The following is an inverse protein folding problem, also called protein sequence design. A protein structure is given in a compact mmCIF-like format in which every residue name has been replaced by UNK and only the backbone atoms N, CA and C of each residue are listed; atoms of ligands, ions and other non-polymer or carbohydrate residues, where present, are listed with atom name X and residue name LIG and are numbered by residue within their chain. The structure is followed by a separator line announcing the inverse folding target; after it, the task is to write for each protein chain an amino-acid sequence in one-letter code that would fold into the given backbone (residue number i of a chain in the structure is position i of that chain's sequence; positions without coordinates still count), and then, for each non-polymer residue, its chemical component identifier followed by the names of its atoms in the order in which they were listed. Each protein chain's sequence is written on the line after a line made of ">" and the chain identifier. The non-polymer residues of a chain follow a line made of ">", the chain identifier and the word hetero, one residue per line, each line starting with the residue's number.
data_IF_734776894008
#
_entry.id   IF_734776894008
#
_cell.length_a   1.000
_cell.length_b   1.000
_cell.length_c   1.000
_cell.angle_alpha   90.00
_cell.angle_beta   90.00
_cell.angle_gamma   90.00
#
_symmetry.space_group_name_H-M   'P 1'
#
loop_
_entity.id
_entity.type
_entity.pdbx_description
1 polymer ?
#
# COMPACT_ATOMS: atom_id res chain seq x y z
N UNK A 1 -23.05 27.92 10.51
CA UNK A 1 -22.11 27.01 10.81
C UNK A 1 -20.95 26.89 12.06
N UNK A 2 -20.95 26.39 12.92
CA UNK A 2 -19.58 26.20 13.45
C UNK A 2 -18.38 25.49 12.59
N UNK A 3 -16.96 26.04 13.14
CA UNK A 3 -16.33 25.97 12.62
C UNK A 3 -15.74 24.06 12.33
N UNK A 4 -16.27 23.70 12.99
CA UNK A 4 -16.29 22.05 13.57
C UNK A 4 -16.88 21.53 12.30
N UNK A 5 -18.18 22.15 12.22
CA UNK A 5 -19.30 21.48 11.00
C UNK A 5 -18.87 21.66 9.79
N UNK A 6 -18.07 23.03 9.31
CA UNK A 6 -17.26 23.51 7.88
C UNK A 6 -16.38 21.99 8.06
N UNK A 7 -14.96 22.06 8.95
CA UNK A 7 -14.15 20.83 8.83
C UNK A 7 -14.67 19.35 8.30
N UNK A 8 -15.65 19.24 9.45
CA UNK A 8 -16.53 17.65 8.78
C UNK A 8 -16.93 17.62 7.76
N UNK A 9 -17.68 18.39 7.38
CA UNK A 9 -18.53 18.31 6.08
C UNK A 9 -17.91 18.00 4.85
N UNK A 10 -16.17 19.04 5.00
CA UNK A 10 -15.67 19.19 4.05
C UNK A 10 -14.81 17.49 4.25
N UNK A 11 -14.44 16.98 5.47
CA UNK A 11 -13.93 15.89 5.27
C UNK A 11 -15.03 14.38 5.05
N UNK A 12 -16.29 14.53 5.17
CA UNK A 12 -17.04 13.36 4.90
C UNK A 12 -17.08 12.59 4.06
N UNK A 13 -16.77 13.40 2.53
CA UNK A 13 -17.00 12.35 1.17
C UNK A 13 -15.60 11.34 1.08
N UNK A 14 -14.40 12.10 1.77
CA UNK A 14 -13.01 10.59 1.98
C UNK A 14 -13.45 9.65 3.12
N UNK A 15 -14.24 9.80 3.94
CA UNK A 15 -14.54 8.62 5.03
C UNK A 15 -15.13 7.38 4.24
N UNK A 16 -14.79 6.36 3.95
CA UNK A 16 -15.06 5.21 4.23
C UNK A 16 -15.42 4.47 4.85
N UNK A 17 -16.45 3.30 5.23
CA UNK A 17 -16.57 2.10 5.66
C UNK A 17 -15.77 0.90 4.78
N UNK A 18 -15.19 0.30 5.70
CA UNK A 18 -14.00 -0.88 5.33
C UNK A 18 -15.08 -2.61 6.38
N UNK A 19 -15.15 -3.47 5.24
CA UNK A 19 -15.84 -4.51 5.62
C UNK A 19 -15.45 -5.63 4.87
N UNK A 20 -16.49 -6.74 5.75
CA UNK A 20 -16.07 -8.25 4.76
C UNK A 20 -17.34 -8.11 4.52
N UNK A 21 -17.68 -9.39 3.91
CA UNK A 21 -18.63 -10.28 2.92
C UNK A 21 -18.97 -11.73 4.03
N UNK A 22 -20.07 -11.59 4.92
CA UNK A 22 -20.50 -12.46 5.75
C UNK A 22 -21.36 -13.32 5.18
N UNK A 23 -21.40 -14.99 5.38
CA UNK A 23 -22.97 -15.55 4.84
C UNK A 23 -23.38 -15.94 5.95
N UNK A 24 -24.27 -15.45 6.43
CA UNK A 24 -25.74 -15.48 7.19
C UNK A 24 -26.27 -16.43 6.91
N UNK A 25 -27.05 -17.68 7.61
CA UNK A 25 -27.68 -18.71 7.80
C UNK A 25 -28.78 -17.89 8.49
N UNK A 26 -30.00 -17.14 7.20
CA UNK A 26 -31.09 -16.72 8.61
C UNK A 26 -31.99 -18.09 8.86
N UNK A 27 -32.16 -18.44 10.00
CA UNK A 27 -33.38 -18.83 10.09
C UNK A 27 -34.31 -18.42 10.80
N UNK A 28 -35.66 -18.22 9.96
CA UNK A 28 -36.54 -17.26 10.15
C UNK A 28 -37.30 -17.66 11.48
N UNK A 29 -37.35 -19.03 12.05
CA UNK A 29 -38.08 -19.36 13.43
C UNK A 29 -36.97 -19.94 14.05
N UNK A 30 -37.42 -19.56 15.34
CA UNK A 30 -36.39 -20.39 16.50
C UNK A 30 -36.74 -21.79 16.56
N UNK A 31 -38.02 -22.14 16.57
CA UNK A 31 -38.58 -23.54 15.93
C UNK A 31 -38.80 -24.33 15.45
N UNK A 32 -38.42 -23.71 14.09
CA UNK A 32 -38.12 -24.48 12.88
C UNK A 32 -36.85 -25.21 12.87
N UNK A 33 -35.84 -25.34 13.66
CA UNK A 33 -35.02 -25.85 14.51
C UNK A 33 -35.44 -27.05 14.90
N UNK A 34 -36.13 -27.54 15.44
CA UNK A 34 -37.11 -28.48 15.64
C UNK A 34 -37.80 -29.76 14.99
N UNK A 35 -38.12 -29.20 14.12
CA UNK A 35 -38.78 -29.74 12.54
C UNK A 35 -37.51 -30.01 10.91
N UNK A 36 -36.80 -29.42 11.58
CA UNK A 36 -36.01 -29.37 10.43
C UNK A 36 -35.45 -30.80 9.33
N UNK A 37 -35.88 -31.69 9.64
CA UNK A 37 -36.16 -32.96 9.02
C UNK A 37 -37.18 -33.36 8.55
N UNK A 38 -38.45 -32.46 8.83
CA UNK A 38 -39.82 -32.84 7.98
C UNK A 38 -40.15 -31.84 6.37
N UNK A 39 -39.66 -30.59 7.05
CA UNK A 39 -39.60 -29.97 6.11
C UNK A 39 -38.62 -28.89 5.52
N UNK A 40 -37.98 -29.52 4.52
CA UNK A 40 -36.58 -28.82 3.48
C UNK A 40 -37.29 -27.68 2.96
N UNK A 41 -37.15 -26.68 3.50
CA UNK A 41 -36.79 -24.94 3.14
C UNK A 41 -35.82 -24.98 3.36
N UNK A 42 -35.70 -23.96 1.99
CA UNK A 42 -33.84 -23.76 1.75
C UNK A 42 -34.04 -22.59 2.80
N UNK A 43 -32.87 -22.92 3.91
CA UNK A 43 -32.31 -21.53 4.21
C UNK A 43 -31.55 -20.62 3.43
N UNK A 44 -32.44 -19.65 3.32
CA UNK A 44 -31.80 -18.45 2.50
C UNK A 44 -30.67 -17.77 3.41
N UNK A 45 -29.55 -18.30 2.36
CA UNK A 45 -27.83 -17.69 2.97
C UNK A 45 -28.17 -15.66 2.35
N UNK A 46 -28.35 -15.30 3.53
CA UNK A 46 -28.03 -14.08 3.05
C UNK A 46 -26.44 -13.17 3.43
N UNK A 47 -25.80 -12.59 2.24
CA UNK A 47 -24.83 -11.99 2.47
C UNK A 47 -24.98 -10.60 2.86
N UNK A 48 -24.25 -10.48 4.63
CA UNK A 48 -23.94 -9.49 4.47
C UNK A 48 -23.19 -8.72 4.80
N UNK A 49 -22.80 -7.10 4.80
CA UNK A 49 -21.38 -6.43 5.52
C UNK A 49 -21.20 -6.75 6.50
N UNK A 50 -20.54 -6.97 7.01
CA UNK A 50 -19.59 -7.04 8.41
C UNK A 50 -18.55 -5.92 8.26
N UNK A 51 -19.00 -5.17 8.91
CA UNK A 51 -17.73 -3.93 9.40
C UNK A 51 -16.87 -4.33 10.11
N UNK A 52 -15.21 -4.06 9.03
CA UNK A 52 -14.29 -4.11 10.51
C UNK A 52 -13.37 -2.42 10.30
N UNK A 53 -13.55 -1.88 10.11
CA UNK A 53 -13.35 -0.21 10.44
C UNK A 53 -13.42 0.71 9.72
N UNK A 54 -12.87 1.99 9.04
CA UNK A 54 -12.64 3.05 8.28
C UNK A 54 -11.49 3.21 7.38
N UNK A 55 -11.44 4.01 6.48
CA UNK A 55 -10.76 4.38 5.69
C UNK A 55 -10.63 5.29 5.10
N UNK A 56 -9.68 6.63 4.55
CA UNK A 56 -9.72 7.65 3.92
C UNK A 56 -9.05 7.32 2.37
N UNK A 57 -10.04 8.33 1.37
CA UNK A 57 -9.62 7.95 0.22
C UNK A 57 -8.51 8.83 0.29
N UNK A 58 -7.15 8.93 -0.51
CA UNK A 58 -5.90 9.26 -0.43
C UNK A 58 -5.97 9.59 -2.36
N UNK A 59 -6.68 8.94 -2.89
CA UNK A 59 -6.76 9.49 -4.39
C UNK A 59 -8.28 9.32 -5.13
N UNK A 60 -8.48 9.97 -6.36
CA UNK A 60 -9.63 10.36 -6.75
C UNK A 60 -9.63 8.45 -7.89
N UNK A 61 -8.94 7.82 -8.14
CA UNK A 61 -8.33 6.80 -9.01
C UNK A 61 -8.71 5.48 -8.01
N UNK A 62 -8.79 5.47 -6.54
CA UNK A 62 -9.76 4.59 -6.05
C UNK A 62 -8.70 4.26 -4.67
N UNK A 63 -7.34 5.00 -4.24
CA UNK A 63 -6.48 4.87 -3.43
C UNK A 63 -7.33 5.00 -1.69
N UNK A 64 -6.74 4.05 -0.78
CA UNK A 64 -7.70 4.31 0.37
C UNK A 64 -6.52 3.74 1.22
N UNK A 65 -6.13 4.47 2.22
CA UNK A 65 -5.13 4.38 3.66
C UNK A 65 -6.04 4.23 4.87
N UNK A 66 -5.93 3.07 5.52
CA UNK A 66 -6.47 2.51 6.79
C UNK A 66 -5.58 2.13 7.64
N UNK A 67 -5.64 1.36 9.25
CA UNK A 67 -4.76 0.60 9.70
C UNK A 67 -5.03 -0.55 9.04
N UNK A 68 -3.48 -1.48 9.29
CA UNK A 68 -3.40 -2.79 8.86
C UNK A 68 -4.41 -4.14 10.12
N UNK A 69 -4.37 -3.38 11.23
CA UNK A 69 -5.48 -4.70 11.82
C UNK A 69 -7.04 -4.46 11.49
N UNK A 70 -7.45 -3.58 10.89
CA UNK A 70 -8.75 -3.94 10.30
C UNK A 70 -8.81 -4.40 9.25
N UNK A 71 -7.86 -5.25 8.28
CA UNK A 71 -8.04 -5.57 7.55
C UNK A 71 -7.16 -7.32 7.45
N UNK A 72 -6.21 -7.31 8.38
CA UNK A 72 -4.70 -8.59 8.23
C UNK A 72 -5.97 -9.85 8.47
N UNK A 73 -7.09 -9.55 8.94
CA UNK A 73 -7.96 -11.11 8.79
C UNK A 73 -9.40 -11.22 8.23
N UNK A 74 -9.46 -10.30 7.30
CA UNK A 74 -10.33 -10.35 5.85
C UNK A 74 -9.99 -11.19 5.11
N UNK A 75 -10.88 -12.21 4.14
CA UNK A 75 -10.71 -12.98 3.37
C UNK A 75 -11.08 -12.16 2.22
N UNK A 76 -12.02 -11.03 2.60
CA UNK A 76 -12.11 -10.21 0.79
C UNK A 76 -12.88 -9.28 1.52
N UNK A 77 -12.33 -8.00 1.11
CA UNK A 77 -12.66 -6.29 1.57
C UNK A 77 -13.77 -5.67 0.29
N UNK A 78 -14.82 -5.22 1.32
CA UNK A 78 -15.95 -4.57 0.83
C UNK A 78 -15.62 -2.75 1.47
N UNK A 79 -15.84 -2.10 0.34
CA UNK A 79 -15.95 -0.91 1.15
C UNK A 79 -17.19 -0.26 0.61
N UNK A 80 -17.74 0.79 1.51
CA UNK A 80 -18.48 1.63 1.57
C UNK A 80 -18.71 3.07 1.38
N UNK A 81 -18.66 3.60 0.45
CA UNK A 81 -18.34 5.16 0.21
C UNK A 81 -19.17 5.98 1.05
N UNK A 82 -19.06 7.22 1.41
CA UNK A 82 -20.44 7.75 2.21
C UNK A 82 -21.72 8.27 1.45
N UNK A 83 -21.51 7.95 0.28
CA UNK A 83 -22.71 7.79 -0.53
C UNK A 83 -23.88 6.94 -0.60
N UNK A 84 -23.07 5.93 0.19
CA UNK A 84 -23.72 4.47 0.00
C UNK A 84 -22.98 3.24 -1.14
N UNK A 85 -22.31 3.82 -2.24
CA UNK A 85 -21.63 2.79 -2.94
C UNK A 85 -21.25 2.30 -2.58
N UNK A 86 -20.89 0.63 -2.86
CA UNK A 86 -20.16 -0.20 -2.68
C UNK A 86 -19.42 -0.78 -3.57
N UNK A 87 -18.19 -1.16 -3.15
CA UNK A 87 -16.96 -1.65 -4.32
C UNK A 87 -16.00 -2.53 -3.75
N UNK A 88 -15.33 -3.35 -3.99
CA UNK A 88 -14.44 -3.92 -3.62
C UNK A 88 -13.20 -3.52 -3.52
N UNK A 89 -12.13 -4.19 -2.84
CA UNK A 89 -10.77 -3.51 -2.56
C UNK A 89 -9.56 -4.67 -2.50
N UNK A 90 -8.63 -4.11 -2.82
CA UNK A 90 -7.50 -5.23 -3.05
C UNK A 90 -6.41 -4.31 -2.18
N UNK A 91 -5.48 -5.32 -1.58
CA UNK A 91 -4.65 -4.43 -0.50
C UNK A 91 -3.16 -4.61 -1.61
N UNK A 92 -2.15 -3.20 -1.34
CA UNK A 92 -1.62 -2.54 -2.60
C UNK A 92 -0.17 -2.76 -1.73
N UNK A 93 -0.16 -2.61 -0.08
CA UNK A 93 0.55 -2.67 0.64
C UNK A 93 0.57 -2.83 2.00
N UNK A 94 1.13 -2.56 2.71
CA UNK A 94 1.01 -2.63 4.38
C UNK A 94 2.35 -2.48 5.28
N UNK A 95 1.95 -1.62 6.20
CA UNK A 95 3.07 -1.69 7.32
C UNK A 95 2.48 -2.36 8.34
N UNK A 96 3.58 -3.33 9.25
CA UNK A 96 2.91 -3.85 10.70
C UNK A 96 3.51 -3.04 11.57
N UNK A 97 4.45 -2.64 11.68
CA UNK A 97 4.99 -1.94 12.65
C UNK A 97 4.11 -0.73 12.95
N UNK A 98 3.84 0.30 11.48
CA UNK A 98 3.05 1.40 11.51
C UNK A 98 1.65 1.56 11.81
N UNK A 99 1.51 0.05 11.70
CA UNK A 99 0.14 -0.33 11.62
C UNK A 99 -0.86 0.37 10.07
N UNK A 100 -0.60 0.53 9.32
CA UNK A 100 -1.03 1.51 8.12
C UNK A 100 -1.29 0.22 6.94
N UNK A 101 -2.29 0.22 5.77
CA UNK A 101 -2.34 -0.54 5.19
C UNK A 101 -3.13 0.55 3.98
N UNK A 102 -1.99 0.15 2.59
CA UNK A 102 -2.97 1.23 1.18
C UNK A 102 -3.72 -0.20 0.35
N UNK A 103 -4.99 0.36 0.30
CA UNK A 103 -6.16 -0.28 -0.39
C UNK A 103 -6.33 0.15 -2.06
N UNK A 104 -6.07 -0.56 -3.15
CA UNK A 104 -6.90 -0.48 -4.29
C UNK A 104 -8.17 -0.53 -4.28
N UNK A 105 -9.53 0.22 -4.77
CA UNK A 105 -10.59 0.46 -5.11
C UNK A 105 -10.58 -0.50 -6.27
N UNK A 106 -11.71 -1.55 -6.51
CA UNK A 106 -12.34 -2.61 -7.59
C UNK A 106 -13.42 -1.67 -7.78
N UNK A 107 -13.99 -1.37 -8.81
CA UNK A 107 -14.81 -0.64 -10.05
C UNK A 107 -15.08 -0.06 -10.76
N UNK A 108 -16.23 0.37 -11.23
CA UNK A 108 -15.89 1.05 -12.66
C UNK A 108 -16.41 2.55 -11.83
N UNK A 109 -16.25 3.59 -12.48
CA UNK A 109 -17.10 5.00 -12.25
C UNK A 109 -17.43 5.15 -10.88
N UNK A 110 -16.31 5.07 -10.30
CA UNK A 110 -16.56 5.46 -8.80
C UNK A 110 -16.45 7.00 -8.82
N UNK A 111 -17.18 7.68 -7.90
CA UNK A 111 -16.52 9.02 -7.86
C UNK A 111 -16.24 9.31 -6.35
N UNK A 112 -15.08 9.39 -6.43
CA UNK A 112 -14.73 9.23 -5.07
C UNK A 112 -13.68 10.81 -5.08
N UNK A 113 -13.98 11.28 -3.50
CA UNK A 113 -12.86 12.84 -3.24
C UNK A 113 -12.09 12.53 -2.18
N UNK A 114 -10.58 13.00 -2.64
CA UNK A 114 -9.39 12.77 -2.19
C UNK A 114 -9.89 13.66 -0.63
N UNK A 115 -8.64 12.92 0.06
CA UNK A 115 -8.64 13.52 1.21
C UNK A 115 -7.49 14.92 0.86
N UNK A 116 -7.62 16.05 1.56
CA UNK A 116 -6.60 16.82 1.75
C UNK A 116 -6.35 17.05 3.01
N UNK A 117 -4.69 16.63 2.66
CA UNK A 117 -3.53 16.51 3.70
C UNK A 117 -3.01 18.03 4.15
N UNK A 118 -3.24 17.96 5.91
CA UNK A 118 -2.50 19.13 6.15
C UNK A 118 -0.86 19.46 5.61
N UNK A 119 -0.09 20.79 6.04
CA UNK A 119 0.48 21.13 5.85
C UNK A 119 1.11 20.90 7.12
N UNK A 120 2.31 19.94 6.76
CA UNK A 120 2.51 18.69 7.68
C UNK A 120 3.32 19.16 9.31
N UNK A 121 3.91 20.26 9.46
CA UNK A 121 4.79 20.19 10.41
C UNK A 121 4.12 21.25 11.98
N UNK A 122 2.92 21.97 11.39
CA UNK A 122 2.73 22.70 12.37
C UNK A 122 1.88 22.47 13.39
N UNK A 123 1.85 21.05 14.14
CA UNK A 123 0.94 20.22 15.09
C UNK A 123 1.21 21.07 16.35
N UNK A 124 0.32 21.86 16.99
CA UNK A 124 0.59 22.54 18.40
C UNK A 124 -0.55 21.33 19.55
N UNK A 125 0.72 21.44 20.58
CA UNK A 125 -0.34 21.11 22.23
C UNK A 125 -1.88 21.47 22.29
N UNK A 126 -2.88 21.60 22.57
CA UNK A 126 -4.21 22.02 22.89
C UNK A 126 -4.99 22.15 21.11
N UNK A 127 -4.69 22.31 20.00
CA UNK A 127 -5.30 22.08 18.90
C UNK A 127 -6.20 21.08 18.68
N UNK A 128 -7.27 22.17 18.41
CA UNK A 128 -8.62 20.70 17.91
C UNK A 128 -8.42 20.03 17.11
N UNK A 129 -8.61 18.94 17.26
CA UNK A 129 -9.12 18.15 15.89
C UNK A 129 -10.26 16.99 16.34
N UNK A 130 -10.71 16.41 15.78
CA UNK A 130 -11.71 15.99 15.01
C UNK A 130 -11.75 14.45 14.41
N UNK A 131 -11.87 13.21 15.11
CA UNK A 131 -12.34 12.46 14.60
C UNK A 131 -13.20 11.63 14.31
N UNK A 132 -12.89 11.33 13.25
CA UNK A 132 -14.31 10.75 11.90
C UNK A 132 -14.16 9.39 11.83
N UNK A 133 -15.18 8.27 12.09
CA UNK A 133 -15.40 7.18 11.15
C UNK A 133 -16.54 7.10 10.86
N UNK A 134 -16.82 5.77 10.24
CA UNK A 134 -18.17 5.57 9.46
C UNK A 134 -17.79 3.85 9.81
N UNK A 135 -18.53 3.76 11.38
CA UNK A 135 -18.71 2.27 12.22
C UNK A 135 -20.02 1.56 11.86
N UNK A 136 -19.99 0.32 11.61
CA UNK A 136 -21.31 -0.18 10.86
C UNK A 136 -21.89 -0.11 9.48
N UNK A 137 -21.38 1.29 8.47
CA UNK A 137 -21.94 1.58 7.46
C UNK A 137 -23.57 2.51 7.73
N UNK A 138 -23.62 2.55 9.10
CA UNK A 138 -25.19 3.14 9.54
C UNK A 138 -25.20 4.66 9.64
N UNK A 139 -24.02 5.38 9.41
CA UNK A 139 -23.94 6.82 8.98
C UNK A 139 -22.39 6.85 10.33
N UNK A 140 -21.84 8.11 9.58
CA UNK A 140 -20.75 8.61 10.05
C UNK A 140 -20.56 8.82 12.09
N UNK A 141 -19.87 8.10 12.49
CA UNK A 141 -19.56 8.93 14.11
C UNK A 141 -18.38 10.40 14.00
N UNK A 142 -18.56 11.04 14.41
CA UNK A 142 -17.65 12.23 14.64
C UNK A 142 -17.36 12.42 16.61
N UNK A 143 -15.93 12.58 16.64
CA UNK A 143 -15.64 12.67 18.22
C UNK A 143 -15.06 13.75 17.85
N UNK A 144 -15.11 15.13 18.82
CA UNK A 144 -14.13 16.77 18.90
C UNK A 144 -12.92 16.56 20.10
N UNK A 145 -11.96 16.54 19.71
CA UNK A 145 -10.89 16.86 21.23
C UNK A 145 -10.27 17.63 20.98
N UNK A 146 -8.56 17.45 21.45
CA UNK A 146 -7.41 18.26 21.36
C UNK A 146 -6.49 17.54 21.07
N UNK A 147 -5.50 17.74 20.60
CA UNK A 147 -4.05 17.23 20.59
C UNK A 147 -3.62 16.94 22.03
N UNK A 148 -3.78 16.30 22.70
CA UNK A 148 -3.28 16.54 24.24
C UNK A 148 -1.25 15.93 24.23
N UNK A 149 -1.11 14.74 23.28
CA UNK A 149 0.33 15.06 23.22
C UNK A 149 1.02 14.52 21.97
N UNK A 150 2.15 14.93 21.45
CA UNK A 150 2.62 14.64 20.45
C UNK A 150 4.22 13.63 20.52
N UNK A 151 4.44 12.65 19.55
CA UNK A 151 5.30 11.90 19.72
C UNK A 151 5.41 10.96 20.63
N UNK A 152 4.35 10.26 21.18
CA UNK A 152 3.63 9.50 22.24
C UNK A 152 4.39 7.95 21.60
N UNK A 153 5.56 7.26 22.49
CA UNK A 153 5.23 5.80 21.93
C UNK A 153 4.72 4.87 22.83
N UNK A 154 4.50 3.92 22.62
CA UNK A 154 3.70 2.59 23.56
C UNK A 154 4.29 1.08 23.29
N UNK A 155 4.59 0.15 23.94
CA UNK A 155 4.71 -1.02 23.30
C UNK A 155 2.94 -2.09 23.94
N UNK A 156 2.43 -2.31 22.83
CA UNK A 156 1.12 -3.53 22.48
C UNK A 156 1.84 -4.52 22.42
N UNK A 157 1.97 -6.03 23.15
CA UNK A 157 2.54 -6.85 22.73
C UNK A 157 3.91 -7.25 22.72
N UNK A 158 4.38 -7.60 21.06
CA UNK A 158 5.85 -7.03 20.03
C UNK A 158 5.97 -6.34 19.91
N UNK A 159 4.84 -5.26 19.30
CA UNK A 159 4.82 -4.21 18.44
C UNK A 159 5.04 -2.62 19.27
N UNK A 160 5.95 -2.41 18.76
CA UNK A 160 6.17 -1.01 19.83
C UNK A 160 5.64 0.13 18.38
N UNK A 161 4.89 1.27 19.27
CA UNK A 161 4.54 2.10 18.22
C UNK A 161 5.00 3.22 18.68
N UNK A 162 5.34 4.35 18.06
CA UNK A 162 6.15 5.16 17.90
C UNK A 162 5.71 6.48 17.45
N UNK A 163 6.11 7.73 17.77
CA UNK A 163 5.68 8.90 17.50
C UNK A 163 4.39 9.38 17.15
N UNK A 164 3.42 9.04 18.40
CA UNK A 164 1.87 8.89 17.49
C UNK A 164 1.59 10.04 18.10
N UNK A 165 0.20 10.48 17.64
CA UNK A 165 0.05 11.67 18.16
C UNK A 165 -1.19 11.17 19.25
N UNK A 166 -1.56 11.97 20.99
CA UNK A 166 -2.69 11.51 21.45
C UNK A 166 -3.66 13.08 21.67
N UNK A 167 -4.80 12.44 21.79
CA UNK A 167 -6.08 13.09 21.61
C UNK A 167 -6.77 12.47 22.92
N UNK A 168 -7.79 13.87 23.17
CA UNK A 168 -8.92 13.20 23.82
C UNK A 168 -10.06 13.16 23.34
N UNK A 169 -10.21 13.25 22.05
CA UNK A 169 -11.60 13.04 20.80
C UNK A 169 -11.24 11.91 21.33
N UNK A 170 -12.62 10.96 21.27
CA UNK A 170 -13.15 9.37 21.52
C UNK A 170 -13.01 8.35 20.40
N UNK A 171 -11.76 7.73 20.64
CA UNK A 171 -11.34 7.30 19.58
C UNK A 171 -11.93 5.51 20.30
N UNK A 172 -12.84 4.92 19.25
CA UNK A 172 -13.93 3.72 19.65
C UNK A 172 -13.32 2.95 18.72
N UNK A 173 -14.00 1.63 18.39
CA UNK A 173 -14.01 0.65 17.79
C UNK A 173 -15.09 1.31 16.43
N UNK A 174 -14.28 0.94 15.16
CA UNK A 174 -15.27 1.66 13.94
C UNK A 174 -15.30 2.87 13.25
N UNK A 175 -13.79 3.71 14.29
CA UNK A 175 -13.28 5.48 13.62
C UNK A 175 -11.80 4.56 13.42
N UNK A 176 -10.98 3.68 13.87
CA UNK A 176 -10.13 3.36 13.34
C UNK A 176 -9.78 3.02 11.96
N UNK A 177 -9.08 3.49 11.62
CA UNK A 177 -8.38 3.52 10.06
C UNK A 177 -8.92 5.01 9.66
N UNK A 178 -10.17 5.62 10.15
CA UNK A 178 -10.85 6.72 9.66
C UNK A 178 -9.27 7.78 10.29
N UNK A 179 -10.00 9.11 9.41
CA UNK A 179 -9.03 10.44 9.82
C UNK A 179 -8.81 11.43 11.07
N UNK A 180 -7.95 11.47 11.55
CA UNK A 180 -8.02 12.50 12.46
C UNK A 180 -7.61 14.16 11.39
N UNK A 181 -8.56 15.31 11.45
CA UNK A 181 -8.64 16.34 11.15
C UNK A 181 -8.65 17.06 11.87
N UNK A 182 -8.17 18.42 10.97
CA UNK A 182 -7.88 19.93 12.05
C UNK A 182 -9.03 20.58 11.90
N UNK A 183 -9.16 22.19 12.25
CA UNK A 183 -10.73 22.74 11.98
C UNK A 183 -10.15 22.95 10.52
N UNK A 184 -9.58 23.30 10.05
CA UNK A 184 -9.51 23.53 8.02
C UNK A 184 -10.38 22.29 7.19
N UNK A 185 -10.40 21.04 8.19
CA UNK A 185 -10.94 19.82 7.77
C UNK A 185 -9.66 19.43 6.87
N UNK A 186 -9.01 19.24 7.17
CA UNK A 186 -7.42 19.15 6.58
C UNK A 186 -7.00 17.82 7.32
N UNK A 187 -6.77 16.60 7.14
CA UNK A 187 -5.64 15.20 7.56
C UNK A 187 -4.53 15.61 8.16
N UNK A 188 -4.75 15.24 9.44
CA UNK A 188 -3.22 15.53 10.44
C UNK A 188 -3.02 14.00 10.67
N UNK A 189 -3.85 12.78 10.92
CA UNK A 189 -3.53 11.43 11.19
C UNK A 189 -4.67 10.29 10.67
N UNK A 190 -4.07 9.35 11.08
CA UNK A 190 -5.28 8.19 11.10
C UNK A 190 -5.78 7.69 12.76
N UNK A 191 -6.63 7.81 12.95
CA UNK A 191 -7.21 7.28 14.33
C UNK A 191 -6.69 5.47 14.39
N UNK A 192 -6.20 5.46 15.15
CA UNK A 192 -6.01 4.48 15.80
C UNK A 192 -6.36 3.92 17.20
N UNK A 193 -7.34 3.19 17.27
CA UNK A 193 -8.24 2.51 18.59
C UNK A 193 -7.12 1.49 19.14
N UNK A 194 -6.86 1.89 20.66
CA UNK A 194 -5.91 1.15 21.46
C UNK A 194 -6.31 1.68 22.80
N UNK A 195 -6.51 -0.10 23.53
CA UNK A 195 -6.62 0.13 25.09
C UNK A 195 -8.12 0.39 25.30
N UNK A 196 -8.51 0.02 25.33
CA UNK A 196 -10.28 0.04 25.81
C UNK A 196 -10.72 0.32 27.45
N UNK A 197 -9.21 0.63 28.09
CA UNK A 197 -9.21 0.65 29.59
C UNK A 197 -8.21 1.94 30.04
N UNK A 198 -8.47 2.80 28.81
CA UNK A 198 -8.21 4.11 28.95
C UNK A 198 -8.94 5.33 28.64
N UNK A 199 -9.57 5.70 29.84
CA UNK A 199 -10.34 6.55 29.48
C UNK A 199 -10.14 7.97 28.93
N UNK A 200 -10.44 8.57 27.85
CA UNK A 200 -9.87 10.05 27.14
C UNK A 200 -8.65 9.80 26.89
N UNK A 201 -8.22 8.68 26.59
CA UNK A 201 -7.13 8.59 25.61
C UNK A 201 -6.61 7.94 24.05
N UNK A 202 -7.05 8.63 23.38
CA UNK A 202 -6.97 8.40 22.15
C UNK A 202 -5.72 8.36 21.39
N UNK A 203 -5.40 7.24 20.30
CA UNK A 203 -3.85 8.06 19.68
C UNK A 203 -4.50 8.02 17.90
N UNK A 204 -3.51 8.51 17.28
CA UNK A 204 -3.23 8.97 16.26
C UNK A 204 -1.80 8.11 14.89
N UNK A 205 -2.29 7.84 14.15
CA UNK A 205 -0.89 8.24 13.17
C UNK A 205 -0.49 9.39 12.90
N UNK A 206 0.76 9.78 12.83
CA UNK A 206 0.86 11.39 12.25
C UNK A 206 0.90 10.76 10.84
N UNK A 207 0.48 12.20 10.11
CA UNK A 207 0.49 12.82 8.63
C UNK A 207 1.86 12.17 8.19
N UNK A 208 2.91 12.86 8.70
CA UNK A 208 4.42 12.23 8.43
C UNK A 208 4.76 11.01 8.60
N UNK A 209 4.12 9.89 9.11
CA UNK A 209 4.41 8.43 9.19
C UNK A 209 3.17 7.73 7.44
N UNK A 210 2.21 8.85 7.30
CA UNK A 210 1.69 8.07 6.38
C UNK A 210 1.92 8.72 5.31
N UNK A 211 2.61 9.84 5.06
CA UNK A 211 3.71 10.61 3.93
C UNK A 211 4.88 9.41 3.52
N UNK A 212 5.71 8.68 4.58
CA UNK A 212 6.62 8.16 4.32
C UNK A 212 6.30 6.75 4.16
N UNK A 213 5.27 6.28 4.62
CA UNK A 213 4.79 4.91 4.10
C UNK A 213 3.86 4.98 2.52
N UNK A 214 3.20 5.62 2.08
CA UNK A 214 3.09 6.46 0.84
C UNK A 214 4.15 6.42 0.01
N UNK A 215 5.09 7.03 0.21
CA UNK A 215 6.39 7.74 -0.70
C UNK A 215 7.16 6.25 -0.81
N UNK A 216 7.14 5.34 0.04
CA UNK A 216 7.62 3.58 -0.02
C UNK A 216 6.56 2.93 -0.55
N UNK A 217 5.40 2.75 -1.12
CA UNK A 217 4.12 2.14 -1.56
C UNK A 217 4.26 3.08 -2.98
N UNK A 218 4.31 3.83 -2.80
CA UNK A 218 3.91 4.58 -4.17
C UNK A 218 5.17 5.12 -4.83
N UNK A 219 6.29 4.53 -5.11
CA UNK A 219 7.48 4.72 -5.71
C UNK A 219 7.07 4.47 -7.18
N UNK A 220 7.55 5.17 -8.23
CA UNK A 220 7.31 5.17 -9.77
C UNK A 220 7.89 4.01 -9.77
N UNK A 221 8.89 3.48 -9.44
CA UNK A 221 9.35 1.84 -10.00
C UNK A 221 8.59 0.92 -9.41
N UNK A 222 7.73 0.77 -8.27
CA UNK A 222 6.64 -0.41 -8.45
C UNK A 222 5.77 0.06 -9.31
N UNK A 223 5.55 0.64 -10.08
CA UNK A 223 4.54 0.38 -11.32
C UNK A 223 5.62 0.16 -11.95
N UNK A 224 5.13 -1.35 -12.69
CA UNK A 224 5.73 -2.17 -13.31
C UNK A 224 5.33 -1.66 -15.25
N UNK A 225 4.17 -1.00 -15.11
CA UNK A 225 3.82 -0.74 -16.81
C UNK A 225 4.05 1.07 -16.95
N UNK A 226 4.35 1.51 -15.90
CA UNK A 226 4.52 3.05 -15.85
C UNK A 226 6.03 3.53 -15.61
N UNK A 227 7.06 3.21 -15.83
CA UNK A 227 8.41 3.76 -15.74
C UNK A 227 8.35 5.12 -16.45
N UNK A 228 8.52 5.53 -15.42
CA UNK A 228 9.49 7.29 -15.64
C UNK A 228 10.68 7.26 -16.25
N UNK A 229 11.46 6.39 -15.68
CA UNK A 229 13.20 6.69 -15.87
C UNK A 229 13.77 6.70 -14.35
N UNK A 230 13.84 6.69 -13.56
CA UNK A 230 14.30 6.72 -12.16
C UNK A 230 14.78 5.22 -12.23
N UNK A 231 15.98 5.02 -11.56
CA UNK A 231 16.34 3.71 -10.96
C UNK A 231 15.58 3.31 -9.87
N UNK A 232 15.05 2.11 -9.54
CA UNK A 232 14.96 1.59 -8.81
C UNK A 232 14.77 1.62 -7.24
N UNK A 233 16.27 2.09 -7.14
CA UNK A 233 16.40 2.74 -5.77
C UNK A 233 16.81 4.25 -5.52
N UNK A 234 16.43 5.03 -6.14
CA UNK A 234 16.36 6.44 -6.22
C UNK A 234 15.29 6.81 -4.86
N UNK A 235 16.57 7.55 -4.60
CA UNK A 235 15.75 8.39 -2.92
C UNK A 235 15.17 9.44 -3.35
N UNK A 236 13.90 9.39 -3.35
CA UNK A 236 13.60 11.12 -3.61
C UNK A 236 13.25 11.86 -2.16
N UNK A 237 14.20 12.64 -2.23
CA UNK A 237 14.08 13.52 -1.09
C UNK A 237 13.20 14.40 -0.49
N UNK A 238 13.03 14.40 0.08
CA UNK A 238 11.56 15.85 0.62
C UNK A 238 12.74 16.72 1.19
N UNK A 239 12.70 18.04 0.50
CA UNK A 239 13.50 19.66 1.07
C UNK A 239 12.15 20.90 1.17
N UNK A 240 12.50 21.59 1.55
CA UNK A 240 11.74 22.45 2.28
C UNK A 240 11.80 23.59 0.70
N UNK A 241 12.06 23.01 -0.63
CA UNK A 241 12.26 23.73 -1.55
C UNK A 241 10.46 23.38 -2.76
N UNK A 242 10.14 24.19 -3.15
CA UNK A 242 9.40 23.71 -4.13
C UNK A 242 9.79 22.32 -5.04
N UNK A 243 8.85 21.27 -5.43
CA UNK A 243 8.82 20.49 -6.19
C UNK A 243 9.95 19.36 -5.54
N UNK A 244 10.05 17.79 -6.53
CA UNK A 244 10.69 17.03 -6.02
C UNK A 244 11.83 17.29 -6.71
N UNK A 245 13.56 17.18 -6.22
CA UNK A 245 14.29 16.65 -6.64
C UNK A 245 14.73 15.30 -7.49
N UNK A 246 15.48 15.48 -8.79
CA UNK A 246 15.87 14.22 -9.33
C UNK A 246 16.96 13.95 -8.82
N UNK A 247 17.60 12.98 -8.33
CA UNK A 247 18.67 12.44 -8.09
C UNK A 247 19.69 12.18 -9.20
N UNK A 248 19.26 11.10 -9.94
CA UNK A 248 19.85 10.50 -11.38
C UNK A 248 18.70 10.24 -12.21
N UNK A 249 19.01 10.42 -13.58
CA UNK A 249 18.09 9.41 -14.17
C UNK A 249 19.06 8.77 -15.27
N UNK A 250 18.13 7.79 -15.65
CA UNK A 250 18.98 6.58 -16.16
C UNK A 250 18.81 6.65 -17.66
N UNK A 251 20.24 6.28 -18.46
CA UNK A 251 20.08 6.75 -19.76
C UNK A 251 19.30 6.16 -20.74
N UNK A 252 19.24 6.81 -22.15
CA UNK A 252 17.74 6.59 -22.44
C UNK A 252 16.57 6.05 -22.00
N UNK A 253 16.23 6.45 -20.68
CA UNK A 253 14.97 6.15 -20.33
C UNK A 253 13.97 7.61 -20.83
N UNK A 254 12.77 7.23 -20.40
CA UNK A 254 11.56 8.22 -20.67
C UNK A 254 11.87 9.93 -20.41
N UNK A 255 12.53 10.05 -19.08
CA UNK A 255 12.84 11.13 -18.75
C UNK A 255 14.10 11.93 -19.02
N UNK A 256 14.82 10.66 -19.69
CA UNK A 256 15.69 11.48 -20.58
C UNK A 256 16.05 11.74 -22.22
N UNK A 257 14.72 10.77 -22.56
CA UNK A 257 14.06 10.92 -24.02
C UNK A 257 14.01 12.48 -23.94
N UNK A 258 13.03 12.71 -22.63
CA UNK A 258 12.50 14.13 -22.85
C UNK A 258 13.37 15.30 -22.59
N UNK A 259 14.47 15.11 -22.67
CA UNK A 259 15.43 15.85 -21.94
C UNK A 259 15.41 16.47 -20.76
N UNK A 260 14.79 15.73 -19.41
CA UNK A 260 14.89 16.17 -18.23
C UNK A 260 16.78 15.60 -17.94
N UNK A 261 17.09 16.24 -16.46
CA UNK A 261 18.66 15.74 -15.98
C UNK A 261 18.31 15.80 -14.89
N UNK A 262 19.39 15.38 -14.38
CA UNK A 262 19.69 15.19 -13.08
C UNK A 262 19.86 16.54 -12.19
N UNK A 263 19.41 17.06 -11.30
CA UNK A 263 19.47 18.09 -10.39
C UNK A 263 18.13 18.78 -10.69
N UNK A 264 17.36 18.22 -11.57
CA UNK A 264 15.85 19.39 -12.23
C UNK A 264 14.72 18.72 -11.40
N UNK A 265 14.10 19.40 -11.05
CA UNK A 265 12.84 19.57 -10.30
C UNK A 265 11.83 19.63 -10.54
N UNK A 266 10.95 18.41 -10.00
CA UNK A 266 8.91 17.91 -10.65
C UNK A 266 8.48 19.32 -9.91
N UNK A 267 7.93 20.13 -10.19
CA UNK A 267 6.99 20.89 -9.39
C UNK A 267 5.16 20.84 -9.80
N UNK A 268 5.00 20.23 -11.04
CA UNK A 268 3.93 19.53 -11.35
C UNK A 268 3.77 18.41 -12.58
N UNK A 269 3.26 17.80 -12.20
CA UNK A 269 2.40 15.93 -13.06
C UNK A 269 0.81 16.53 -13.71
N UNK A 270 0.73 16.78 -14.71
CA UNK A 270 -0.69 16.65 -15.11
C UNK A 270 -1.40 17.93 -14.79
N UNK A 271 -0.39 19.19 -14.36
CA UNK A 271 -1.16 19.63 -13.69
C UNK A 271 -1.41 20.01 -11.89
N UNK A 272 -1.35 19.17 -11.70
CA UNK A 272 -1.20 18.82 -10.11
C UNK A 272 0.04 18.68 -9.78
N UNK A 273 0.45 19.80 -8.35
CA UNK A 273 1.40 20.21 -7.85
C UNK A 273 2.17 18.82 -7.02
N UNK A 274 3.28 18.70 -7.39
CA UNK A 274 4.01 17.74 -6.39
C UNK A 274 5.07 18.47 -5.15
N UNK A 275 4.82 18.15 -4.44
CA UNK A 275 5.38 18.61 -3.10
C UNK A 275 6.28 17.96 -2.46
N UNK A 276 5.83 16.22 -2.40
CA UNK A 276 6.12 15.24 -1.72
C UNK A 276 6.49 14.17 -2.65
N UNK A 277 7.38 13.09 -2.47
CA UNK A 277 7.65 12.17 -3.01
C UNK A 277 5.98 11.50 -3.42
N UNK A 278 5.48 10.66 -3.14
CA UNK A 278 4.47 10.05 -2.78
C UNK A 278 3.22 11.00 -3.96
N UNK A 279 3.72 12.15 -4.27
CA UNK A 279 2.58 13.19 -4.92
C UNK A 279 3.17 12.45 -6.05
N UNK A 280 4.05 12.38 -6.54
CA UNK A 280 4.95 11.86 -7.93
C UNK A 280 4.28 10.51 -8.33
N UNK A 281 4.36 9.16 -7.07
CA UNK A 281 3.85 8.44 -7.32
C UNK A 281 2.29 8.76 -7.91
N UNK A 282 1.30 8.89 -7.09
CA UNK A 282 0.00 9.35 -6.72
C UNK A 282 -0.04 9.87 -8.37
N UNK A 283 0.47 10.77 -8.66
CA UNK A 283 0.50 11.52 -10.20
C UNK A 283 0.37 10.49 -11.46
N UNK A 284 1.25 9.27 -11.39
CA UNK A 284 1.65 8.13 -12.27
C UNK A 284 0.62 7.11 -12.23
N UNK A 285 -0.06 7.00 -10.66
CA UNK A 285 -0.74 5.96 -10.70
C UNK A 285 -1.66 5.26 -11.13
N UNK A 286 -1.84 4.30 -11.99
CA UNK A 286 -3.14 3.89 -12.85
C UNK A 286 -2.40 4.37 -14.62
N UNK A 287 -1.33 4.92 -14.02
CA UNK A 287 -1.26 4.92 -15.92
C UNK A 287 -0.26 4.09 -16.54
N UNK A 288 0.09 3.61 -17.68
CA UNK A 288 0.13 2.20 -18.26
C UNK A 288 1.43 3.16 -19.49
N UNK A 289 2.17 2.13 -19.86
CA UNK A 289 3.22 2.20 -20.78
C UNK A 289 2.34 2.87 -22.54
N UNK A 290 3.27 3.87 -22.74
CA UNK A 290 2.37 5.04 -23.81
C UNK A 290 1.44 5.83 -23.55
N UNK A 291 1.61 5.82 -22.51
CA UNK A 291 0.38 7.15 -21.87
C UNK A 291 1.61 8.68 -22.14
N UNK A 292 0.91 9.49 -21.92
CA UNK A 292 2.35 10.89 -22.08
C UNK A 292 1.46 11.31 -20.63
N UNK A 293 2.16 11.97 -19.88
CA UNK A 293 2.28 13.03 -18.53
C UNK A 293 2.83 14.06 -18.90
N UNK A 294 2.42 15.30 -18.84
CA UNK A 294 3.05 16.58 -18.70
C UNK A 294 3.45 17.07 -17.37
N UNK A 295 4.86 16.98 -17.29
CA UNK A 295 5.74 17.64 -16.38
C UNK A 295 6.30 18.72 -16.64
N UNK A 296 5.70 19.81 -15.51
CA UNK A 296 6.35 20.98 -15.03
C UNK A 296 7.57 20.90 -14.18
N UNK A 297 8.79 21.50 -15.01
CA UNK A 297 10.08 21.14 -14.24
C UNK A 297 10.54 22.34 -13.66
N UNK A 298 11.52 22.47 -13.23
CA UNK A 298 12.24 23.48 -12.66
C UNK A 298 12.83 24.49 -13.93
N UNK A 299 12.93 23.84 -15.24
CA UNK A 299 13.72 24.19 -16.68
C UNK A 299 12.27 24.63 -18.16
N UNK A 300 11.16 24.16 -17.33
CA UNK A 300 9.55 24.35 -18.06
C UNK A 300 8.77 22.72 -18.73
N UNK A 301 7.77 23.20 -18.78
CA UNK A 301 7.09 21.61 -19.31
C UNK A 301 7.48 21.38 -20.15
N UNK A 302 7.77 19.80 -19.70
CA UNK A 302 7.91 18.88 -20.74
C UNK A 302 6.64 17.43 -21.05
N UNK A 303 6.93 16.97 -22.01
CA UNK A 303 6.19 15.85 -22.48
C UNK A 303 6.57 14.37 -22.20
N UNK A 304 6.44 13.92 -21.46
CA UNK A 304 7.59 12.42 -21.12
C UNK A 304 6.50 11.20 -21.33
N UNK A 305 6.64 10.49 -22.19
CA UNK A 305 5.70 9.26 -22.54
C UNK A 305 6.21 8.50 -21.64
N UNK A 306 5.25 7.92 -20.62
CA UNK A 306 5.94 6.06 -20.06
C UNK A 306 5.80 4.95 -20.57
N UNK A 307 7.41 4.23 -20.26
CA UNK A 307 7.20 2.95 -20.87
C UNK A 307 7.69 2.19 -19.74
N UNK A 308 7.45 0.68 -20.22
CA UNK A 308 7.52 -0.32 -18.88
C UNK A 308 9.11 -0.20 -19.11
N UNK A 309 8.39 -0.46 -17.68
CA UNK A 309 9.60 -1.15 -16.27
C UNK A 309 10.83 -2.04 -17.68
N UNK A 310 12.32 -1.53 -17.65
CA UNK A 310 12.81 -2.73 -18.14
C UNK A 310 13.34 -4.17 -17.43
N UNK A 311 13.42 -5.04 -18.61
CA UNK A 311 12.76 -6.14 -17.65
C UNK A 311 13.69 -6.67 -16.62
N UNK A 312 15.53 -6.27 -16.25
CA UNK A 312 16.25 -6.15 -15.12
C UNK A 312 16.02 -5.51 -13.89
N UNK A 313 15.37 -4.44 -14.12
CA UNK A 313 14.88 -3.47 -13.64
C UNK A 313 13.49 -3.89 -12.71
N UNK A 314 12.72 -4.61 -13.68
CA UNK A 314 11.31 -5.37 -12.84
C UNK A 314 11.98 -6.37 -12.06
N UNK A 315 13.20 -7.22 -12.34
CA UNK A 315 12.81 -8.41 -11.54
C UNK A 315 14.18 -7.61 -9.85
N UNK A 316 15.08 -6.78 -10.15
CA UNK A 316 15.11 -6.22 -9.39
C UNK A 316 14.12 -5.55 -8.03
N UNK A 317 13.44 -4.95 -8.53
CA UNK A 317 12.22 -4.32 -7.91
C UNK A 317 10.82 -5.28 -7.37
N UNK A 318 10.82 -6.15 -8.20
CA UNK A 318 9.49 -7.32 -8.10
C UNK A 318 10.63 -8.32 -6.61
N UNK A 319 11.61 -9.06 -7.23
CA UNK A 319 12.06 -9.92 -6.66
C UNK A 319 13.22 -9.45 -5.83
N UNK A 320 14.16 -8.03 -5.57
CA UNK A 320 14.82 -7.88 -4.60
C UNK A 320 16.14 -8.45 -4.94
N UNK A 321 15.86 -8.93 -6.11
CA UNK A 321 17.30 -10.06 -6.61
C UNK A 321 17.47 -9.47 -7.93
N UNK A 322 18.69 -9.84 -8.18
CA UNK A 322 19.89 -10.00 -9.57
C UNK A 322 19.75 -11.51 -9.70
N UNK A 323 19.40 -11.45 -11.15
CA UNK A 323 19.36 -13.16 -11.62
C UNK A 323 20.37 -12.97 -12.77
N UNK A 324 21.29 -14.19 -13.00
CA UNK A 324 21.75 -14.03 -14.15
C UNK A 324 21.29 -15.58 -14.78
N UNK A 325 20.95 -15.90 -16.00
CA UNK A 325 20.94 -17.26 -16.76
C UNK A 325 22.06 -18.59 -16.26
N UNK A 326 21.85 -19.84 -15.92
CA UNK A 326 22.53 -20.46 -15.52
C UNK A 326 23.67 -20.91 -17.13
N UNK A 327 24.97 -20.46 -16.92
CA UNK A 327 25.43 -20.95 -17.80
C UNK A 327 26.59 -22.34 -17.73
N UNK A 328 27.12 -22.68 -18.53
CA UNK A 328 28.21 -23.74 -18.74
C UNK A 328 29.44 -23.38 -17.31
N UNK A 329 30.03 -22.02 -17.65
CA UNK A 329 30.75 -21.17 -16.86
C UNK A 329 30.20 -21.67 -15.36
N UNK A 330 28.87 -21.08 -14.90
CA UNK A 330 27.89 -21.16 -13.54
C UNK A 330 28.40 -22.58 -13.06
N UNK A 331 27.68 -23.32 -13.98
CA UNK A 331 27.57 -24.62 -13.44
C UNK A 331 28.63 -25.09 -12.99
N UNK A 332 29.62 -25.10 -13.98
CA UNK A 332 31.08 -25.50 -13.41
C UNK A 332 31.45 -24.57 -12.25
N UNK A 333 31.26 -23.61 -11.75
CA UNK A 333 31.85 -22.71 -10.91
C UNK A 333 31.08 -22.95 -9.80
N UNK A 334 29.71 -23.53 -9.55
CA UNK A 334 28.77 -23.93 -8.54
C UNK A 334 28.62 -25.94 -8.08
N UNK A 335 30.02 -25.96 -8.46
CA UNK A 335 29.51 -27.88 -9.15
C UNK A 335 28.60 -28.39 -8.83
N UNK A 336 28.15 -28.02 -10.18
CA UNK A 336 26.50 -28.17 -10.69
C UNK A 336 26.51 -29.73 -11.11
N UNK A 337 25.77 -31.06 -11.32
CA UNK A 337 25.70 -31.64 -12.32
C UNK A 337 25.08 -31.30 -13.44
N UNK A 338 25.27 -32.41 -14.60
CA UNK A 338 24.64 -32.18 -15.76
C UNK A 338 23.09 -32.60 -15.83
N UNK A 339 22.59 -31.15 -16.05
CA UNK A 339 20.87 -31.51 -16.33
C UNK A 339 20.48 -29.82 -15.66
N UNK A 340 20.55 -29.52 -14.78
CA UNK A 340 20.15 -28.37 -14.07
C UNK A 340 19.78 -27.06 -14.81
N UNK A 341 18.78 -26.41 -14.58
CA UNK A 341 18.81 -25.29 -15.86
C UNK A 341 17.61 -24.26 -14.76
N UNK A 342 18.10 -23.02 -15.14
CA UNK A 342 17.81 -22.08 -14.54
C UNK A 342 17.79 -20.64 -14.71
N UNK A 343 17.24 -20.26 -13.13
CA UNK A 343 18.24 -18.60 -13.16
C UNK A 343 18.71 -18.82 -11.97
N UNK A 344 20.49 -18.01 -11.40
CA UNK A 344 21.20 -17.92 -10.95
C UNK A 344 20.81 -16.28 -9.88
N UNK A 345 20.65 -16.54 -8.34
CA UNK A 345 20.78 -15.62 -7.48
C UNK A 345 22.35 -14.61 -7.79
N UNK A 346 22.46 -13.86 -8.51
CA UNK A 346 23.70 -12.91 -8.48
C UNK A 346 23.96 -12.23 -7.49
N UNK A 347 23.11 -11.37 -6.54
CA UNK A 347 22.52 -10.73 -5.59
C UNK A 347 21.24 -10.71 -4.74
N UNK A 348 21.56 -10.71 -3.51
CA UNK A 348 20.30 -10.22 -2.76
C UNK A 348 20.22 -9.00 -2.58
N UNK A 349 19.28 -8.04 -3.03
CA UNK A 349 19.23 -6.90 -2.70
C UNK A 349 18.87 -6.23 -1.31
N UNK A 350 19.31 -5.49 -1.03
CA UNK A 350 19.07 -4.85 1.05
C UNK A 350 17.84 -4.08 1.00
N UNK A 351 17.00 -3.86 -0.09
CA UNK A 351 15.62 -3.71 0.11
C UNK A 351 14.94 -4.34 -0.49
N UNK A 352 14.89 -5.46 -0.47
CA UNK A 352 13.43 -6.40 -1.29
C UNK A 352 11.82 -6.11 -0.79
N UNK A 353 11.62 -5.86 -1.39
CA UNK A 353 9.84 -5.54 -1.57
C UNK A 353 9.11 -6.12 -0.66
N UNK A 354 9.71 -7.57 -0.47
CA UNK A 354 8.77 -8.56 0.26
C UNK A 354 8.14 -8.55 1.80
N UNK A 355 8.21 -7.19 2.12
CA UNK A 355 7.26 -6.69 3.43
C UNK A 355 7.91 -7.18 4.81
N UNK A 356 7.01 -7.55 5.28
CA UNK A 356 7.55 -8.07 6.81
C UNK A 356 8.43 -9.25 6.87
N UNK A 357 8.57 -10.20 5.71
CA UNK A 357 9.00 -11.26 5.64
C UNK A 357 10.51 -11.03 4.89
N UNK A 358 10.82 -10.11 4.32
CA UNK A 358 12.08 -9.97 3.68
C UNK A 358 13.04 -9.90 4.36
N UNK A 359 13.36 -9.51 5.91
CA UNK A 359 14.64 -9.97 6.70
C UNK A 359 14.79 -11.48 7.01
N UNK A 360 13.47 -12.67 6.68
CA UNK A 360 13.66 -13.73 6.83
C UNK A 360 13.96 -14.73 5.73
N UNK A 361 13.52 -13.97 4.48
CA UNK A 361 14.03 -14.27 3.20
C UNK A 361 15.77 -14.08 2.91
N UNK A 362 16.40 -12.97 2.99
CA UNK A 362 17.67 -12.60 3.53
C UNK A 362 18.60 -13.83 4.06
N UNK A 363 17.81 -14.37 5.21
CA UNK A 363 18.39 -15.22 5.88
C UNK A 363 18.67 -16.08 5.40
N UNK A 364 18.10 -16.65 4.46
CA UNK A 364 17.41 -17.71 3.65
C UNK A 364 18.31 -17.94 2.57
N UNK A 365 17.96 -16.64 1.31
CA UNK A 365 18.58 -16.47 0.23
C UNK A 365 19.32 -16.57 0.32
N UNK A 366 20.47 -16.31 -0.45
CA UNK A 366 22.24 -16.57 -1.10
C UNK A 366 22.60 -16.22 -2.47
N UNK A 367 23.72 -15.18 -2.70
CA UNK A 367 24.32 -15.32 -3.89
C UNK A 367 24.93 -17.07 -4.31
N UNK A 368 24.39 -17.52 -5.30
CA UNK A 368 24.47 -18.58 -6.17
C UNK A 368 23.45 -19.76 -6.19
N UNK A 369 22.18 -19.54 -5.19
CA UNK A 369 21.22 -20.23 -5.06
C UNK A 369 20.25 -20.31 -6.74
N UNK A 370 19.63 -21.43 -6.63
CA UNK A 370 18.94 -21.25 -8.56
C UNK A 370 18.20 -21.37 -7.79
N UNK A 371 16.97 -20.97 -8.77
CA UNK A 371 15.84 -20.94 -8.86
C UNK A 371 15.13 -22.40 -9.68
N UNK A 372 14.70 -23.35 -8.76
CA UNK A 372 14.22 -24.44 -9.55
C UNK A 372 12.59 -24.09 -9.85
N UNK A 373 11.76 -23.42 -9.04
CA UNK A 373 10.75 -23.04 -9.80
C UNK A 373 10.14 -22.21 -9.08
N UNK A 374 9.58 -21.50 -9.83
CA UNK A 374 8.10 -20.31 -9.74
C UNK A 374 6.95 -20.65 -9.73
N UNK A 375 5.74 -20.58 -9.24
CA UNK A 375 4.43 -20.44 -9.24
C UNK A 375 4.41 -22.29 -9.49
N UNK A 376 4.02 -22.84 -10.79
CA UNK A 376 3.54 -23.54 -11.54
C UNK A 376 4.69 -23.91 -12.91
N UNK A 377 5.89 -23.19 -13.23
CA UNK A 377 6.93 -23.27 -13.81
C UNK A 377 8.28 -23.84 -12.98
N UNK A 378 8.52 -24.69 -13.59
CA UNK A 378 9.53 -25.69 -12.94
C UNK A 378 11.23 -24.94 -14.24
N UNK A 379 12.24 -24.28 -13.38
CA UNK A 379 14.05 -23.77 -13.84
C UNK A 379 13.20 -23.29 -15.21
N UNK A 380 12.51 -21.56 -14.48
CA UNK A 380 12.19 -20.73 -14.78
C UNK A 380 13.28 -20.40 -15.93
N UNK A 381 13.44 -19.65 -16.55
CA UNK A 381 14.10 -18.40 -17.63
C UNK A 381 14.11 -17.41 -16.63
N UNK A 382 14.61 -16.04 -16.99
CA UNK A 382 14.61 -14.95 -16.50
C UNK A 382 13.27 -14.05 -17.36
N UNK A 383 13.19 -14.57 -18.39
CA UNK A 383 11.84 -14.49 -19.60
C UNK A 383 10.77 -15.08 -19.00
N UNK A 384 10.81 -16.39 -18.31
CA UNK A 384 9.47 -16.70 -17.44
C UNK A 384 8.95 -15.85 -16.76
N UNK A 385 10.15 -15.46 -15.78
CA UNK A 385 9.95 -15.23 -14.15
C UNK A 385 9.25 -13.55 -14.61
N UNK A 386 10.12 -12.80 -15.97
CA UNK A 386 9.68 -11.54 -16.15
C UNK A 386 8.18 -11.37 -16.92
N UNK A 387 7.61 -12.59 -17.77
CA UNK A 387 6.14 -12.57 -18.37
C UNK A 387 5.37 -13.53 -17.17
N UNK A 388 5.55 -13.94 -15.91
CA UNK A 388 4.89 -13.99 -14.59
C UNK A 388 4.81 -12.64 -13.95
N UNK A 389 6.01 -12.09 -13.85
CA UNK A 389 5.88 -10.40 -12.80
C UNK A 389 4.51 -9.56 -13.76
N UNK A 390 4.65 -9.83 -15.07
CA UNK A 390 3.84 -8.54 -16.21
C UNK A 390 2.34 -9.37 -15.51
N UNK A 391 2.29 -10.24 -16.27
CA UNK A 391 1.04 -10.94 -15.96
C UNK A 391 -0.18 -11.06 -14.29
N UNK A 392 1.13 -10.79 -13.61
CA UNK A 392 0.44 -10.51 -12.09
C UNK A 392 -0.26 -9.73 -11.71
N UNK A 393 -1.10 -9.23 -10.71
CA UNK A 393 -1.73 -8.17 -10.91
C UNK A 393 -0.54 -8.02 -8.99
N UNK A 394 -0.98 -6.65 -8.68
CA UNK A 394 -0.27 -6.62 -6.85
C UNK A 394 -0.80 -6.97 -6.17
N UNK A 395 0.04 -7.44 -4.99
CA UNK A 395 -0.75 -8.12 -4.03
C UNK A 395 -1.11 -9.35 -4.38
N UNK A 396 -0.73 -10.07 -5.29
CA UNK A 396 -0.95 -11.43 -5.39
C UNK A 396 0.62 -12.16 -4.93
N UNK A 397 0.02 -13.52 -4.16
CA UNK A 397 1.47 -14.43 -3.28
C UNK A 397 1.70 -15.65 -4.62
N UNK A 398 2.86 -15.86 -4.67
CA UNK A 398 3.82 -16.86 -5.55
C UNK A 398 4.56 -17.71 -4.53
N UNK A 399 4.68 -19.28 -4.74
CA UNK A 399 5.87 -19.63 -4.09
C UNK A 399 6.73 -19.96 -5.04
N UNK A 400 8.06 -20.08 -4.67
CA UNK A 400 9.21 -20.32 -5.10
C UNK A 400 9.58 -21.59 -4.44
N UNK A 401 10.94 -22.77 -5.45
CA UNK A 401 11.77 -23.35 -4.71
C UNK A 401 13.37 -23.30 -5.53
N UNK A 402 14.06 -22.52 -4.37
CA UNK A 402 15.19 -22.41 -4.68
C UNK A 402 16.35 -23.68 -4.48
N UNK A 403 17.41 -24.06 -5.16
CA UNK A 403 18.25 -25.32 -4.54
C UNK A 403 19.59 -24.10 -4.19
N UNK A 404 19.47 -24.43 -2.72
CA UNK A 404 20.49 -23.59 -1.99
C UNK A 404 21.76 -24.04 -2.41
N UNK A 405 22.84 -22.92 -2.60
CA UNK A 405 24.26 -23.38 -3.21
C UNK A 405 24.93 -23.80 -1.64
N UNK A 406 24.43 -23.73 -0.15
CA UNK A 406 25.21 -23.89 0.78
C UNK A 406 24.77 -25.48 1.25
N UNK A 407 23.54 -25.61 0.88
CA UNK A 407 23.14 -26.76 2.02
C UNK A 407 22.90 -27.84 0.75
N UNK A 408 22.77 -27.44 -0.61
CA UNK A 408 23.25 -28.33 -2.11
C UNK A 408 21.61 -29.42 -1.87
N UNK A 409 20.56 -28.61 -1.36
CA UNK A 409 19.20 -29.01 -1.26
C UNK A 409 17.91 -28.29 -1.80
N UNK A 410 16.90 -28.48 -2.12
CA UNK A 410 15.39 -27.68 -2.32
C UNK A 410 15.49 -27.09 -1.34
N UNK A 411 15.25 -25.54 -1.24
CA UNK A 411 14.43 -24.89 -0.23
C UNK A 411 13.43 -24.26 -0.52
N UNK A 412 12.37 -24.56 -0.18
CA UNK A 412 11.00 -23.79 -0.64
C UNK A 412 10.81 -22.84 0.77
N UNK A 413 10.71 -21.47 -0.14
CA UNK A 413 9.91 -20.23 -0.23
C UNK A 413 8.32 -20.47 -0.86
N UNK A 414 8.29 -20.12 0.65
CA UNK A 414 6.63 -20.26 0.42
C UNK A 414 5.74 -18.98 0.57
N UNK A 415 5.40 -18.17 -0.16
CA UNK A 415 4.84 -17.09 -0.58
C UNK A 415 5.18 -15.81 -0.72
N UNK A 416 5.76 -15.16 -1.84
CA UNK A 416 6.48 -14.16 -1.58
C UNK A 416 5.23 -13.02 -2.65
N UNK A 417 4.97 -11.92 -1.85
CA UNK A 417 3.84 -10.48 -2.21
C UNK A 417 4.65 -10.29 -3.83
N UNK A 418 4.09 -9.87 -5.08
CA UNK A 418 4.36 -9.28 -5.69
C UNK A 418 3.92 -8.32 -6.14
N UNK A 419 4.25 -7.23 -6.01
CA UNK A 419 4.12 -5.48 -5.76
C UNK A 419 3.60 -5.12 -7.10
#
# INVERSE_FOLDING_TARGET
>A
MTPTVQAVRKALPWVVSIGTTQQILQVNDPFSLFFTDFFQRPSRVLTQFAPLGSGVVIDARGLVVTNYHVVRRASSLQIQLWDGTAAGAEVVGYDVENDLCLLRLTGKDLSLTPAHFAASEDLYLGETVIAIGNPFGLGQSVSTGVLSALNRSFREGDVNFEELLQTDAAINPGNSGGPLVNLDGDLVGINQAIRADAQGIGFAIPLSHIERFLSYWLKPSHFADAWLGLPPDAVLEDDDQPGIPLPEILPESPLAKAGVRAGDRILAVNGEKTFRPADLGRAIWGLKAGDTVSLETSRGTLEVTLEPLPDDLLLKTRLGLELVELNDALRHALDLTHGETGVVISQVLPEAPWGVHAAQWRQVLRRGDIVLQCGDKESPTKADLVQMLRGSAAGQWRYAVFLSSAMKMPVEVAKFLLH
#
